data_IF_399204504232
#
_entry.id   IF_399204504232
#
_cell.length_a   1.000
_cell.length_b   1.000
_cell.length_c   1.000
_cell.angle_alpha   90.00
_cell.angle_beta   90.00
_cell.angle_gamma   90.00
#
_symmetry.space_group_name_H-M   'P 1'
#
loop_
_entity.id
_entity.type
_entity.pdbx_description
1 polymer ?
#
# COMPACT_ATOMS: atom_id res chain seq x y z
N UNK A 1 63.10 -28.53 -21.85
CA UNK A 1 61.70 -28.80 -21.31
C UNK A 1 61.11 -28.28 -20.89
N UNK A 2 59.24 -28.71 -20.87
CA UNK A 2 58.44 -27.48 -21.59
C UNK A 2 57.88 -27.05 -19.71
N UNK A 3 57.70 -25.45 -19.70
CA UNK A 3 57.37 -24.99 -18.89
C UNK A 3 55.76 -25.17 -19.45
N UNK A 4 54.53 -25.99 -18.05
CA UNK A 4 53.49 -25.78 -18.26
C UNK A 4 53.16 -24.43 -17.19
N UNK A 5 52.71 -23.76 -18.14
CA UNK A 5 51.87 -22.19 -18.28
C UNK A 5 50.05 -23.07 -18.37
N UNK A 6 49.97 -23.08 -17.12
CA UNK A 6 48.40 -23.25 -16.87
C UNK A 6 47.45 -22.38 -17.64
N UNK A 7 46.21 -22.26 -18.44
CA UNK A 7 45.32 -21.49 -18.55
C UNK A 7 45.14 -20.67 -17.47
N UNK A 8 45.39 -19.33 -17.17
CA UNK A 8 44.47 -18.69 -15.92
C UNK A 8 42.97 -18.56 -16.03
N UNK A 9 42.11 -19.57 -15.47
CA UNK A 9 40.62 -19.35 -15.41
C UNK A 9 40.78 -18.47 -14.10
N UNK A 10 40.96 -17.13 -14.05
CA UNK A 10 40.46 -16.36 -12.47
C UNK A 10 39.84 -15.22 -13.37
N UNK A 11 39.39 -15.04 -14.21
CA UNK A 11 38.39 -13.79 -14.71
C UNK A 11 36.96 -13.88 -14.96
N UNK A 12 36.29 -15.40 -14.81
CA UNK A 12 34.59 -15.30 -15.13
C UNK A 12 34.47 -15.23 -13.56
N UNK A 13 35.11 -16.11 -13.04
CA UNK A 13 34.23 -15.86 -11.60
C UNK A 13 34.38 -14.82 -11.08
N UNK A 14 35.34 -13.75 -11.25
CA UNK A 14 35.20 -12.77 -10.00
C UNK A 14 33.90 -11.65 -10.98
N UNK A 15 33.65 -11.39 -12.17
CA UNK A 15 32.64 -10.76 -12.69
C UNK A 15 31.54 -11.29 -11.92
N UNK A 16 31.31 -12.42 -12.06
CA UNK A 16 30.43 -13.00 -11.63
C UNK A 16 29.51 -13.22 -10.24
N UNK A 17 30.72 -12.97 -9.00
CA UNK A 17 30.90 -13.04 -8.11
C UNK A 17 30.28 -11.20 -8.08
N UNK A 18 31.12 -9.79 -8.59
CA UNK A 18 30.73 -8.67 -8.69
C UNK A 18 29.12 -8.51 -9.31
N UNK A 19 28.63 -9.13 -10.24
CA UNK A 19 26.89 -8.91 -10.41
C UNK A 19 25.96 -9.59 -9.46
N UNK A 20 26.29 -11.07 -8.61
CA UNK A 20 25.80 -11.46 -7.35
C UNK A 20 25.84 -10.17 -5.90
N UNK A 21 27.42 -9.64 -6.27
CA UNK A 21 26.97 -8.46 -5.06
C UNK A 21 26.34 -7.28 -5.50
N UNK A 22 26.37 -6.70 -6.68
CA UNK A 22 24.93 -5.79 -7.64
C UNK A 22 23.66 -6.03 -7.33
N UNK A 23 22.86 -7.13 -7.88
CA UNK A 23 21.75 -7.76 -7.06
C UNK A 23 21.83 -8.39 -6.06
N UNK A 24 22.52 -8.40 -4.96
CA UNK A 24 22.14 -8.78 -3.65
C UNK A 24 21.91 -6.85 -2.66
N UNK A 25 22.67 -6.13 -3.28
CA UNK A 25 22.55 -4.50 -3.09
C UNK A 25 20.85 -4.26 -3.42
N UNK A 26 20.59 -4.89 -5.03
CA UNK A 26 19.45 -4.28 -5.08
C UNK A 26 18.19 -4.65 -4.20
N UNK A 27 18.85 -5.95 -4.04
CA UNK A 27 17.04 -7.22 -3.33
C UNK A 27 17.03 -6.14 -2.04
N UNK A 28 18.43 -5.85 -1.11
CA UNK A 28 18.58 -5.21 -0.06
C UNK A 28 17.48 -4.07 -0.31
N UNK A 29 17.70 -3.46 -1.20
CA UNK A 29 16.72 -1.81 -1.51
C UNK A 29 15.20 -2.40 -1.70
N UNK A 30 15.04 -3.30 -2.50
CA UNK A 30 14.02 -3.55 -2.88
C UNK A 30 12.69 -4.16 -1.55
N UNK A 31 13.54 -4.90 -0.54
CA UNK A 31 12.95 -5.56 0.65
C UNK A 31 12.69 -4.65 1.69
N UNK A 32 13.88 -3.66 1.32
CA UNK A 32 13.47 -2.57 2.70
C UNK A 32 12.40 -1.45 1.83
N UNK A 33 12.63 -1.33 0.50
CA UNK A 33 11.51 -0.26 0.04
C UNK A 33 9.74 -1.06 0.35
N UNK A 34 9.78 -2.37 -0.06
CA UNK A 34 8.73 -3.02 -0.23
C UNK A 34 8.30 -3.16 1.35
N UNK A 35 9.12 -3.74 2.57
CA UNK A 35 8.36 -3.70 3.75
C UNK A 35 8.06 -2.56 4.31
N UNK A 36 9.02 -1.01 3.52
CA UNK A 36 8.13 0.22 3.97
C UNK A 36 7.09 0.38 3.84
N UNK A 37 6.56 0.12 1.93
CA UNK A 37 5.49 0.37 1.85
C UNK A 37 4.34 -0.47 2.00
N UNK A 38 4.38 -2.39 1.85
CA UNK A 38 3.60 -2.98 3.09
C UNK A 38 2.91 -2.10 4.63
N UNK A 39 3.85 -1.92 5.23
CA UNK A 39 3.88 -1.01 6.48
C UNK A 39 2.68 -0.09 6.32
N UNK A 40 3.07 1.27 5.02
CA UNK A 40 2.21 2.25 4.98
C UNK A 40 1.04 2.08 4.40
N UNK A 41 0.62 1.09 3.67
CA UNK A 41 -0.25 0.04 3.41
C UNK A 41 -1.68 -0.34 4.50
N UNK A 42 -0.92 -0.69 5.17
CA UNK A 42 -1.75 -0.91 6.24
C UNK A 42 -1.66 -0.59 7.37
N UNK A 43 -0.66 0.68 7.76
CA UNK A 43 -1.51 2.32 8.08
C UNK A 43 -2.93 2.88 7.70
N UNK A 44 -2.40 2.85 6.54
CA UNK A 44 -3.55 3.71 5.91
C UNK A 44 -4.95 3.04 6.03
N UNK A 45 -5.28 1.70 5.53
CA UNK A 45 -5.86 0.52 5.66
C UNK A 45 -6.70 1.07 7.02
N UNK A 46 -5.58 1.01 8.14
CA UNK A 46 -6.29 1.17 9.64
C UNK A 46 -6.80 2.50 9.85
N UNK A 47 -6.01 3.59 9.41
CA UNK A 47 -7.06 5.24 9.44
C UNK A 47 -8.22 4.52 8.37
N UNK A 48 -8.00 4.62 7.36
CA UNK A 48 -9.85 4.65 6.51
C UNK A 48 -10.29 3.38 7.45
N UNK A 49 -10.25 2.48 7.81
CA UNK A 49 -11.03 1.72 8.61
C UNK A 49 -11.74 2.29 9.76
N UNK A 50 -11.10 3.20 10.77
CA UNK A 50 -11.18 3.83 11.96
C UNK A 50 -11.89 5.15 11.27
N UNK A 51 -11.68 6.10 9.78
CA UNK A 51 -12.70 6.81 9.36
C UNK A 51 -13.91 5.87 9.19
N UNK A 52 -13.98 4.54 8.75
CA UNK A 52 -15.35 4.39 8.62
C UNK A 52 -15.67 3.86 10.01
N UNK A 53 -15.58 3.78 10.76
CA UNK A 53 -15.85 3.36 12.23
C UNK A 53 -17.09 4.66 12.69
N UNK A 54 -16.16 5.96 12.18
CA UNK A 54 -16.66 7.08 13.28
C UNK A 54 -17.71 7.53 12.04
N UNK A 55 -17.50 7.07 10.61
CA UNK A 55 -18.68 7.20 9.61
C UNK A 55 -20.10 6.59 10.46
N UNK A 56 -19.95 5.05 10.48
CA UNK A 56 -20.86 4.77 10.97
C UNK A 56 -21.26 4.90 12.26
N UNK A 57 -20.70 5.44 13.31
CA UNK A 57 -21.45 5.69 14.55
C UNK A 57 -22.19 6.83 14.36
N UNK A 58 -21.70 7.54 13.88
CA UNK A 58 -22.60 9.10 13.69
C UNK A 58 -23.31 8.66 12.55
N UNK A 59 -23.48 7.68 12.20
CA UNK A 59 -24.78 7.63 10.87
C UNK A 59 -25.86 6.88 12.36
N UNK A 60 -25.50 5.57 12.86
CA UNK A 60 -26.44 5.38 14.31
C UNK A 60 -27.00 6.61 14.54
N UNK A 61 -25.96 7.39 15.28
CA UNK A 61 -26.61 8.35 16.49
C UNK A 61 -27.60 9.42 15.46
N UNK A 62 -27.45 9.78 13.78
CA UNK A 62 -28.18 10.45 13.23
C UNK A 62 -29.23 9.55 13.34
N UNK A 63 -29.62 8.48 12.94
CA UNK A 63 -30.90 7.84 12.68
C UNK A 63 -31.57 8.22 14.10
N UNK A 64 -31.20 7.27 15.41
CA UNK A 64 -31.46 7.46 16.34
C UNK A 64 -31.90 8.75 16.70
N UNK A 65 -31.92 9.95 16.66
CA UNK A 65 -31.80 11.40 16.60
C UNK A 65 -33.06 11.41 15.77
N UNK A 66 -32.84 11.20 14.82
CA UNK A 66 -34.45 11.18 13.79
C UNK A 66 -35.58 10.68 13.85
N UNK A 67 -34.94 9.42 13.93
CA UNK A 67 -36.67 8.21 14.87
C UNK A 67 -37.09 9.21 16.01
N UNK A 68 -36.44 9.19 17.14
CA UNK A 68 -36.97 9.84 18.40
C UNK A 68 -37.86 11.46 17.95
N UNK A 69 -37.27 12.05 16.78
CA UNK A 69 -37.61 12.96 16.44
C UNK A 69 -39.09 12.75 15.44
N UNK A 70 -39.12 12.08 14.94
CA UNK A 70 -40.18 11.52 14.08
C UNK A 70 -41.42 10.82 14.93
N UNK A 71 -40.90 10.24 15.87
CA UNK A 71 -41.72 9.82 16.81
C UNK A 71 -42.66 10.25 17.92
N UNK A 72 -42.30 11.67 18.21
CA UNK A 72 -42.59 12.44 18.90
C UNK A 72 -43.40 13.24 17.81
N UNK A 73 -43.35 13.70 16.78
CA UNK A 73 -43.85 14.42 15.81
C UNK A 73 -45.22 13.24 15.48
N UNK A 74 -45.63 11.62 15.48
CA UNK A 74 -46.21 11.15 15.25
C UNK A 74 -47.56 10.75 16.27
N UNK A 75 -46.62 10.97 17.61
CA UNK A 75 -47.63 10.73 18.83
C UNK A 75 -48.82 12.21 18.92
N UNK A 76 -48.50 13.17 18.15
CA UNK A 76 -49.01 14.74 18.22
C UNK A 76 -48.78 15.62 19.60
N UNK A 77 -47.62 15.04 20.23
CA UNK A 77 -47.53 15.54 21.38
C UNK A 77 -46.75 17.04 21.62
N UNK A 78 -46.70 17.36 20.17
CA UNK A 78 -45.99 19.02 19.94
C UNK A 78 -46.56 20.17 20.10
N UNK A 79 -47.90 19.81 20.59
CA UNK A 79 -48.52 21.02 21.11
C UNK A 79 -48.35 21.71 22.43
N UNK A 80 -47.17 21.02 23.26
CA UNK A 80 -46.55 21.71 24.21
C UNK A 80 -45.29 22.23 23.40
N UNK A 81 -44.74 23.44 23.92
CA UNK A 81 -43.75 24.32 22.95
C UNK A 81 -42.68 23.80 24.19
N UNK A 82 -42.28 23.28 24.98
CA UNK A 82 -40.93 21.75 25.39
C UNK A 82 -40.49 20.91 24.64
N UNK A 83 -41.56 20.65 24.23
CA UNK A 83 -41.73 19.39 23.10
C UNK A 83 -41.12 19.48 21.70
N UNK A 84 -41.54 21.01 21.20
CA UNK A 84 -41.33 21.46 20.24
C UNK A 84 -39.95 21.94 20.05
N UNK A 85 -39.58 22.23 21.20
CA UNK A 85 -38.03 22.98 20.74
C UNK A 85 -37.66 21.67 20.94
N UNK A 86 -37.25 20.68 21.60
CA UNK A 86 -36.47 19.71 21.83
C UNK A 86 -36.57 18.65 19.94
N UNK A 87 -37.40 18.46 19.45
CA UNK A 87 -37.46 18.13 18.44
C UNK A 87 -36.61 19.03 17.40
N UNK A 88 -37.41 20.10 17.50
CA UNK A 88 -36.25 20.85 16.56
C UNK A 88 -34.91 20.91 17.00
N UNK A 89 -34.08 21.09 18.17
CA UNK A 89 -32.52 20.41 18.74
C UNK A 89 -32.40 19.47 18.21
N UNK A 90 -33.01 18.45 18.47
CA UNK A 90 -32.66 16.96 17.55
C UNK A 90 -32.69 16.58 16.12
N UNK A 91 -33.42 17.62 15.26
CA UNK A 91 -33.36 18.00 14.05
C UNK A 91 -31.80 18.77 13.65
N UNK A 92 -31.76 19.69 14.40
CA UNK A 92 -30.35 20.49 13.95
C UNK A 92 -29.45 19.66 14.75
N UNK A 93 -29.39 18.95 15.63
CA UNK A 93 -28.21 17.78 15.99
C UNK A 93 -27.95 17.01 14.86
N UNK A 94 -28.70 16.36 14.39
CA UNK A 94 -28.77 15.15 13.03
C UNK A 94 -28.34 16.16 11.88
N UNK A 95 -28.86 17.06 11.67
CA UNK A 95 -28.50 17.86 10.47
C UNK A 95 -26.99 17.91 10.97
N UNK A 96 -26.09 18.76 11.94
CA UNK A 96 -24.75 18.78 12.32
C UNK A 96 -24.09 17.76 12.02
N UNK A 97 -24.37 16.59 12.22
CA UNK A 97 -23.84 15.29 12.40
C UNK A 97 -23.63 15.18 10.62
N UNK A 98 -24.45 15.52 9.75
CA UNK A 98 -24.57 15.57 8.03
C UNK A 98 -23.46 16.11 7.51
N UNK A 99 -22.80 17.41 8.18
CA UNK A 99 -21.82 18.10 7.42
C UNK A 99 -21.14 18.82 8.96
N UNK A 100 -20.01 18.75 9.25
CA UNK A 100 -19.42 19.75 10.70
C UNK A 100 -17.80 20.03 9.55
N UNK A 101 -17.99 21.00 9.09
CA UNK A 101 -16.67 21.53 8.16
C UNK A 101 -15.68 22.02 9.30
N UNK A 102 -16.26 22.80 9.98
CA UNK A 102 -15.06 23.65 10.96
C UNK A 102 -14.55 22.57 11.98
N UNK A 103 -14.77 20.90 12.38
CA UNK A 103 -14.07 19.97 12.51
C UNK A 103 -13.63 19.15 12.00
N UNK A 104 -14.29 18.91 10.69
CA UNK A 104 -13.76 17.36 9.52
C UNK A 104 -14.58 16.37 10.40
N UNK A 105 -15.48 16.59 11.25
CA UNK A 105 -15.63 14.60 11.20
C UNK A 105 -17.07 15.24 11.04
N UNK A 106 -18.42 16.15 9.92
CA UNK A 106 -19.40 15.27 9.48
C UNK A 106 -19.29 14.40 9.22
N UNK A 107 -20.51 13.93 8.91
CA UNK A 107 -20.37 12.01 7.55
C UNK A 107 -19.89 12.62 6.81
N UNK A 108 -20.29 13.60 5.81
CA UNK A 108 -19.15 13.76 4.48
C UNK A 108 -17.73 14.09 4.35
N UNK A 109 -17.18 14.79 5.45
CA UNK A 109 -16.35 14.94 5.54
C UNK A 109 -15.52 13.45 6.22
N UNK A 110 -16.04 12.89 6.49
CA UNK A 110 -15.20 11.59 7.61
C UNK A 110 -15.57 10.53 6.33
N UNK A 111 -15.92 10.47 5.61
CA UNK A 111 -15.91 9.57 4.28
C UNK A 111 -15.07 10.32 3.18
N UNK A 112 -15.12 11.46 3.01
CA UNK A 112 -14.10 11.97 1.86
C UNK A 112 -12.41 11.63 2.00
N UNK A 113 -12.35 11.84 3.75
CA UNK A 113 -10.73 11.61 4.50
C UNK A 113 -10.62 9.75 3.96
N UNK A 114 -11.82 9.44 4.62
CA UNK A 114 -11.99 7.82 4.80
C UNK A 114 -11.34 7.21 3.27
N UNK A 115 -11.85 7.82 2.01
CA UNK A 115 -11.57 7.47 0.15
C UNK A 115 -10.28 7.84 0.15
N UNK A 116 -10.03 9.49 1.01
CA UNK A 116 -8.43 9.57 0.57
C UNK A 116 -7.72 8.58 0.54
N UNK A 117 -7.91 8.23 2.78
CA UNK A 117 -6.59 7.16 2.96
C UNK A 117 -6.61 5.92 2.20
N UNK A 118 -7.94 5.61 1.93
CA UNK A 118 -8.02 4.44 0.71
C UNK A 118 -7.65 4.23 -0.64
N UNK A 119 -7.19 5.42 -1.06
CA UNK A 119 -6.25 5.73 -1.86
C UNK A 119 -5.34 6.17 -1.74
N UNK A 120 -4.64 6.31 -0.31
CA UNK A 120 -3.10 6.30 0.09
C UNK A 120 -2.80 5.37 0.07
N UNK A 121 -3.46 3.73 0.80
CA UNK A 121 -3.49 2.69 0.84
C UNK A 121 -3.35 1.76 -0.50
N UNK A 122 -4.12 2.20 -1.16
CA UNK A 122 -4.22 1.27 -3.17
C UNK A 122 -2.68 1.63 -3.68
N UNK A 123 -1.98 2.81 -3.21
CA UNK A 123 -1.28 3.53 -4.06
C UNK A 123 0.26 2.71 -3.51
N UNK A 124 0.12 2.20 -1.83
CA UNK A 124 1.16 2.11 -1.05
C UNK A 124 1.04 -0.06 -1.50
N UNK A 125 -0.15 -0.20 -1.41
CA UNK A 125 0.31 -1.25 -2.20
C UNK A 125 0.40 -1.87 -3.46
N UNK A 126 0.11 -1.03 -4.28
CA UNK A 126 0.44 -0.73 -5.63
C UNK A 126 1.99 -1.13 -5.77
N UNK A 127 3.12 -0.32 -5.11
CA UNK A 127 4.28 -0.22 -4.68
C UNK A 127 4.94 -1.14 -3.88
N UNK A 128 4.08 -1.69 -3.08
CA UNK A 128 4.79 -3.40 -2.45
C UNK A 128 4.75 -4.32 -3.74
N UNK A 129 3.33 -4.62 -4.32
CA UNK A 129 3.62 -5.40 -5.33
C UNK A 129 4.41 -5.49 -6.19
N UNK A 130 5.16 -4.99 -7.12
CA UNK A 130 6.37 -4.06 -7.58
C UNK A 130 7.34 -4.48 -7.09
N UNK A 131 7.56 -4.24 -5.70
CA UNK A 131 9.39 -4.50 -4.94
C UNK A 131 8.81 -5.72 -4.58
N UNK A 132 7.57 -7.03 -4.58
CA UNK A 132 7.84 -7.93 -4.13
C UNK A 132 8.26 -8.63 -5.65
N UNK A 133 7.81 -8.33 -6.58
CA UNK A 133 8.28 -8.73 -8.37
C UNK A 133 9.71 -8.41 -8.39
N UNK A 134 10.25 -7.32 -7.99
CA UNK A 134 11.25 -6.70 -8.21
C UNK A 134 12.55 -7.86 -7.54
N UNK A 135 12.18 -8.15 -5.79
CA UNK A 135 12.61 -9.12 -4.94
C UNK A 135 12.31 -10.78 -5.33
N UNK A 136 11.90 -10.91 -5.82
CA UNK A 136 11.19 -12.29 -6.32
C UNK A 136 12.47 -12.71 -7.76
N UNK A 137 12.35 -11.57 -8.72
CA UNK A 137 13.71 -12.04 -9.92
C UNK A 137 14.67 -11.93 -9.49
N UNK A 138 15.34 -10.73 -8.82
CA UNK A 138 16.44 -10.56 -8.19
C UNK A 138 17.14 -11.77 -7.66
N UNK A 139 16.01 -12.42 -6.40
CA UNK A 139 16.70 -13.95 -5.41
C UNK A 139 16.89 -14.64 -6.84
N UNK A 140 16.20 -14.99 -7.99
CA UNK A 140 15.90 -15.84 -8.92
C UNK A 140 17.36 -15.29 -9.67
N UNK A 141 17.68 -14.39 -9.62
CA UNK A 141 18.74 -13.57 -10.71
C UNK A 141 20.44 -14.56 -9.96
N UNK A 142 20.42 -14.21 -8.89
CA UNK A 142 21.50 -14.70 -7.36
C UNK A 142 21.39 -16.15 -7.75
N UNK A 143 20.79 -17.00 -7.61
CA UNK A 143 20.07 -18.56 -7.93
C UNK A 143 21.17 -18.78 -8.88
N UNK A 144 20.80 -17.99 -10.34
CA UNK A 144 21.14 -18.75 -11.75
C UNK A 144 22.58 -18.32 -11.38
N UNK A 145 22.86 -16.94 -11.52
CA UNK A 145 24.61 -16.56 -11.22
C UNK A 145 25.42 -17.23 -10.20
N UNK A 146 24.63 -17.97 -8.91
CA UNK A 146 25.28 -18.97 -8.20
C UNK A 146 25.71 -20.29 -8.59
N UNK A 147 24.69 -20.60 -9.72
CA UNK A 147 24.80 -22.12 -10.51
C UNK A 147 25.54 -21.77 -11.53
N UNK A 148 25.65 -20.69 -12.29
CA UNK A 148 26.76 -20.77 -13.64
C UNK A 148 28.73 -20.64 -12.62
N UNK A 149 28.50 -20.31 -11.38
CA UNK A 149 29.53 -20.70 -10.81
C UNK A 149 30.16 -22.20 -11.10
N UNK A 150 29.37 -23.11 -10.71
CA UNK A 150 29.46 -24.41 -10.45
C UNK A 150 29.33 -25.27 -11.84
N UNK A 151 28.43 -24.53 -12.63
CA UNK A 151 28.14 -25.56 -13.78
C UNK A 151 29.08 -24.82 -14.88
N UNK A 152 30.15 -23.95 -15.02
CA UNK A 152 30.39 -23.48 -16.21
C UNK A 152 29.71 -22.70 -17.33
N UNK A 153 28.27 -22.73 -17.05
CA UNK A 153 27.62 -22.43 -18.16
C UNK A 153 26.92 -20.60 -18.20
N UNK A 154 28.02 -20.61 -19.53
CA UNK A 154 27.82 -19.13 -19.96
C UNK A 154 25.69 -18.04 -19.71
N UNK A 155 25.25 -19.00 -20.35
CA UNK A 155 23.97 -18.83 -20.90
C UNK A 155 23.16 -18.59 -19.09
N UNK A 156 23.51 -19.08 -18.30
CA UNK A 156 23.17 -18.55 -17.01
C UNK A 156 23.38 -17.55 -16.27
N UNK A 157 24.41 -16.54 -16.78
CA UNK A 157 25.15 -15.35 -16.23
C UNK A 157 24.16 -14.39 -17.11
N UNK A 158 24.18 -14.96 -18.67
CA UNK A 158 23.31 -13.92 -19.46
C UNK A 158 21.50 -14.09 -18.47
N UNK A 159 20.92 -14.85 -18.27
CA UNK A 159 19.50 -14.95 -17.73
C UNK A 159 19.44 -14.44 -16.31
N UNK A 160 20.34 -14.10 -16.09
CA UNK A 160 20.80 -13.69 -14.08
C UNK A 160 20.78 -12.34 -14.48
N UNK A 161 21.75 -12.24 -15.44
CA UNK A 161 21.94 -10.58 -15.80
C UNK A 161 20.37 -9.52 -16.74
N UNK A 162 19.37 -10.52 -17.20
CA UNK A 162 18.49 -10.48 -17.31
C UNK A 162 17.61 -9.71 -16.35
N UNK A 163 17.08 -11.26 -15.59
CA UNK A 163 16.27 -10.85 -14.66
C UNK A 163 16.62 -9.94 -13.88
N UNK A 164 18.20 -9.82 -13.15
CA UNK A 164 18.71 -8.58 -12.61
C UNK A 164 18.29 -7.36 -13.11
N UNK A 165 18.15 -6.85 -14.51
CA UNK A 165 17.77 -5.66 -15.15
C UNK A 165 16.16 -6.01 -14.95
N UNK A 166 15.51 -7.21 -14.65
CA UNK A 166 14.03 -6.98 -14.81
C UNK A 166 13.36 -6.27 -13.30
N UNK A 167 14.41 -6.60 -12.51
CA UNK A 167 14.67 -6.81 -11.05
C UNK A 167 14.60 -4.92 -10.67
N UNK A 168 15.49 -4.20 -11.34
CA UNK A 168 15.71 -3.13 -11.18
C UNK A 168 14.88 -2.16 -11.93
N UNK A 169 13.99 -2.58 -13.01
CA UNK A 169 13.15 -1.79 -13.77
C UNK A 169 12.10 -2.31 -12.91
N UNK A 170 11.37 -3.12 -12.44
CA UNK A 170 10.30 -2.91 -11.11
C UNK A 170 10.83 -2.27 -10.14
N UNK A 171 11.89 -2.07 -9.21
CA UNK A 171 12.01 -1.37 -7.98
C UNK A 171 11.56 -0.07 -8.65
N UNK A 172 12.38 0.65 -9.73
CA UNK A 172 12.21 2.02 -9.98
C UNK A 172 10.46 2.06 -10.32
N UNK A 173 10.01 1.10 -11.14
CA UNK A 173 8.69 1.09 -11.21
C UNK A 173 7.98 1.55 -9.61
N UNK A 174 8.12 0.50 -8.91
CA UNK A 174 7.85 1.05 -7.72
C UNK A 174 7.93 1.89 -6.90
N UNK A 175 9.01 3.36 -7.00
CA UNK A 175 9.34 4.05 -6.89
C UNK A 175 8.94 5.25 -7.20
N UNK A 176 8.40 5.12 -8.71
CA UNK A 176 8.12 6.34 -9.34
C UNK A 176 6.71 6.55 -9.97
N UNK A 177 6.54 5.18 -10.01
CA UNK A 177 5.27 5.43 -11.31
C UNK A 177 4.47 4.03 -10.05
N UNK A 178 3.85 3.95 -8.93
CA UNK A 178 3.36 2.91 -8.46
C UNK A 178 1.95 2.29 -8.80
N UNK A 179 1.60 3.34 -8.70
CA UNK A 179 -0.28 3.24 -10.00
C UNK A 179 -0.38 3.19 -11.19
N UNK A 180 0.51 3.24 -12.10
CA UNK A 180 0.19 3.23 -13.03
C UNK A 180 0.59 1.67 -14.16
N UNK A 181 1.32 1.28 -13.21
CA UNK A 181 1.48 0.39 -13.84
C UNK A 181 0.54 -0.96 -13.51
N UNK A 182 -0.44 -1.40 -13.85
CA UNK A 182 -1.47 -2.46 -13.61
C UNK A 182 -0.32 -3.75 -13.33
N UNK A 183 0.24 -4.31 -12.93
CA UNK A 183 0.10 -6.19 -12.75
C UNK A 183 -0.76 -6.46 -12.12
N UNK A 184 -1.58 -6.95 -12.43
CA UNK A 184 -3.07 -7.35 -11.51
C UNK A 184 -3.63 -6.50 -10.56
#
# INVERSE_FOLDING_TARGET
MSAGHGPSEHGGNKGVALLISVLALVLAFSETLGKGAQTAALAYNIEASNLWAFFQAKTIRQTVLRTAAEELEAQGTIKNETVKKQVEAWKKTAERYQSEPETGEGRKELSARAKEAEKKRDTAMAAYHHYELASAAVQIAIVLASASIITSIAALVWLAGALGVVGVAFCLIGFFWPTQVHLF
#
